data_IF_665701659569
#
_entry.id   IF_665701659569
#
_cell.length_a   1.000
_cell.length_b   1.000
_cell.length_c   1.000
_cell.angle_alpha   90.00
_cell.angle_beta   90.00
_cell.angle_gamma   90.00
#
_symmetry.space_group_name_H-M   'P 1'
#
loop_
_entity.id
_entity.type
_entity.pdbx_description
1 polymer ?
#
# COMPACT_ATOMS: atom_id res chain seq x y z
N UNK A 1 9.87 -14.26 -29.14
CA UNK A 1 8.88 -12.80 -29.01
C UNK A 1 7.58 -12.96 -28.15
N UNK A 2 7.84 -12.07 -27.16
CA UNK A 2 7.01 -12.03 -25.88
C UNK A 2 5.99 -10.97 -26.59
N UNK A 3 5.04 -12.56 -25.69
CA UNK A 3 4.01 -12.45 -26.20
C UNK A 3 3.25 -12.14 -24.50
N UNK A 4 2.45 -10.80 -24.45
CA UNK A 4 1.36 -10.73 -23.07
C UNK A 4 -0.22 -10.84 -23.01
N UNK A 5 -0.74 -11.20 -22.50
CA UNK A 5 -1.99 -11.60 -22.34
C UNK A 5 -2.38 -10.42 -21.35
N UNK A 6 -3.35 -9.48 -21.56
CA UNK A 6 -3.85 -8.91 -19.81
C UNK A 6 -5.42 -9.37 -19.82
N UNK A 7 -5.37 -9.43 -19.04
CA UNK A 7 -6.62 -10.54 -18.35
C UNK A 7 -8.31 -8.94 -18.35
N UNK A 8 -8.99 -9.47 -18.90
CA UNK A 8 -9.87 -7.82 -19.17
C UNK A 8 -11.17 -7.60 -17.86
N UNK A 9 -10.56 -7.44 -16.52
CA UNK A 9 -11.12 -6.97 -15.45
C UNK A 9 -10.29 -5.74 -15.22
N UNK A 10 -11.45 -4.94 -14.90
CA UNK A 10 -11.12 -3.82 -14.59
C UNK A 10 -10.80 -3.47 -13.14
N UNK A 11 -10.05 -2.49 -12.64
CA UNK A 11 -9.31 -2.39 -10.70
C UNK A 11 -9.55 -0.57 -10.76
N UNK A 12 -10.26 -0.74 -9.90
CA UNK A 12 -10.66 0.92 -9.55
C UNK A 12 -11.52 1.62 -9.77
N UNK A 13 -12.10 1.19 -10.76
CA UNK A 13 -13.28 1.77 -11.75
C UNK A 13 -12.49 1.72 -13.30
N UNK A 14 -11.31 1.65 -13.46
CA UNK A 14 -10.55 1.84 -14.45
C UNK A 14 -10.45 0.60 -15.06
N UNK A 15 -10.63 0.82 -16.94
CA UNK A 15 -10.95 -0.56 -17.53
C UNK A 15 -9.00 -1.12 -17.59
N UNK A 16 -9.06 -2.61 -17.85
CA UNK A 16 -8.23 -3.34 -18.47
C UNK A 16 -7.32 -2.83 -19.71
N UNK A 17 -8.55 -2.55 -20.66
CA UNK A 17 -8.26 -2.05 -22.12
C UNK A 17 -7.02 -0.53 -21.91
N UNK A 18 -6.77 0.23 -20.85
CA UNK A 18 -6.13 1.26 -20.83
C UNK A 18 -4.52 0.94 -20.19
N UNK A 19 -4.69 -0.31 -19.21
CA UNK A 19 -3.20 -1.26 -19.19
C UNK A 19 -3.05 -1.73 -20.36
N UNK A 20 -3.74 -2.32 -20.91
CA UNK A 20 -2.88 -2.87 -22.60
C UNK A 20 -2.78 -1.47 -23.09
N UNK A 21 -3.15 -0.48 -23.34
CA UNK A 21 -2.73 0.08 -24.40
C UNK A 21 -1.80 0.76 -23.76
N UNK A 22 -0.98 1.51 -22.38
CA UNK A 22 0.21 1.81 -21.63
C UNK A 22 1.17 0.73 -22.13
N UNK A 23 1.02 -0.97 -21.95
CA UNK A 23 1.97 -1.67 -22.23
C UNK A 23 2.52 -1.55 -23.71
N UNK A 24 1.48 -1.04 -24.46
CA UNK A 24 1.63 -1.12 -26.05
C UNK A 24 2.59 -0.01 -26.24
N UNK A 25 2.30 1.12 -25.79
CA UNK A 25 3.42 2.25 -25.62
C UNK A 25 4.76 2.29 -25.06
N UNK A 26 5.07 1.33 -24.17
CA UNK A 26 5.97 1.02 -23.27
C UNK A 26 7.06 -0.36 -23.79
N UNK A 27 5.97 -1.11 -24.39
CA UNK A 27 6.41 -2.72 -24.98
C UNK A 27 6.02 -2.37 -26.17
N UNK A 28 7.01 -2.06 -27.56
CA UNK A 28 6.58 -1.70 -28.76
C UNK A 28 6.94 -3.54 -29.80
N UNK A 29 7.74 -3.82 -29.33
CA UNK A 29 8.39 -4.56 -29.56
C UNK A 29 7.47 -6.46 -28.74
N UNK A 30 6.99 -5.80 -28.18
CA UNK A 30 5.75 -7.10 -27.93
C UNK A 30 4.68 -7.21 -28.64
N UNK A 31 4.45 -8.40 -28.23
CA UNK A 31 2.34 -8.78 -28.65
C UNK A 31 1.47 -8.38 -27.65
N UNK A 32 1.21 -7.57 -27.71
CA UNK A 32 -0.12 -7.36 -26.41
C UNK A 32 -1.60 -7.51 -26.96
N UNK A 33 -1.70 -8.78 -26.07
CA UNK A 33 -3.15 -9.46 -26.44
C UNK A 33 -4.32 -8.73 -25.19
N UNK A 34 -5.00 -8.22 -25.01
CA UNK A 34 -6.43 -8.08 -24.80
C UNK A 34 -7.51 -8.38 -25.01
N UNK A 35 -8.00 -9.87 -24.83
CA UNK A 35 -9.20 -10.39 -25.32
C UNK A 35 -10.21 -10.14 -24.69
N UNK A 36 -11.63 -9.82 -25.03
CA UNK A 36 -13.14 -9.56 -24.40
C UNK A 36 -14.14 -10.47 -24.20
N UNK A 37 -13.37 -11.83 -24.54
CA UNK A 37 -14.25 -13.11 -24.28
C UNK A 37 -13.20 -14.10 -23.74
N UNK A 38 -13.71 -15.15 -23.09
CA UNK A 38 -13.17 -16.39 -22.26
C UNK A 38 -13.33 -17.05 -23.67
N UNK A 39 -13.81 -17.67 -24.70
CA UNK A 39 -12.59 -18.33 -25.60
C UNK A 39 -11.86 -17.68 -26.50
N UNK A 40 -11.53 -16.62 -26.89
CA UNK A 40 -10.51 -15.52 -27.41
C UNK A 40 -9.27 -15.46 -25.70
N UNK A 41 -9.80 -15.62 -24.53
CA UNK A 41 -8.80 -15.53 -23.42
C UNK A 41 -7.98 -16.95 -23.25
N UNK A 42 -8.78 -18.06 -23.45
CA UNK A 42 -7.89 -19.20 -23.74
C UNK A 42 -7.25 -19.28 -24.83
N UNK A 43 -7.85 -18.86 -26.00
CA UNK A 43 -6.83 -18.80 -27.02
C UNK A 43 -5.53 -18.22 -26.94
N UNK A 44 -5.58 -17.15 -26.13
CA UNK A 44 -4.58 -16.21 -26.29
C UNK A 44 -4.06 -16.59 -25.34
N UNK A 45 -4.04 -17.49 -24.20
CA UNK A 45 -3.12 -18.31 -23.20
C UNK A 45 -2.42 -19.27 -23.42
N UNK A 46 -2.76 -19.71 -24.54
CA UNK A 46 -1.82 -21.12 -24.82
C UNK A 46 -0.12 -20.55 -25.30
N UNK A 47 0.04 -19.45 -26.37
CA UNK A 47 1.11 -19.36 -26.58
C UNK A 47 1.87 -17.81 -25.81
N UNK A 48 0.69 -17.44 -24.91
CA UNK A 48 1.36 -16.22 -23.69
C UNK A 48 2.76 -16.59 -22.92
N UNK A 49 4.05 -15.79 -23.54
CA UNK A 49 4.91 -16.23 -22.21
C UNK A 49 4.76 -14.85 -21.29
N UNK A 50 4.25 -14.45 -21.02
CA UNK A 50 3.47 -13.28 -19.57
C UNK A 50 1.91 -13.62 -19.86
N UNK A 51 1.26 -13.65 -18.61
CA UNK A 51 0.19 -13.11 -18.33
C UNK A 51 -0.29 -12.13 -17.12
N UNK A 52 -0.75 -11.28 -17.40
CA UNK A 52 -1.19 -10.18 -16.38
C UNK A 52 -2.85 -9.75 -15.97
N UNK A 53 -2.69 -9.44 -14.52
CA UNK A 53 -4.22 -9.33 -14.13
C UNK A 53 -3.61 -9.30 -12.77
N UNK A 54 -5.27 -9.15 -11.74
CA UNK A 54 -5.27 -8.78 -10.45
C UNK A 54 -5.55 -9.98 -10.26
N UNK A 55 -6.49 -11.44 -10.80
CA UNK A 55 -6.47 -12.38 -10.81
C UNK A 55 -6.17 -13.65 -11.61
N UNK A 56 -5.61 -15.08 -11.12
CA UNK A 56 -5.76 -15.94 -12.48
C UNK A 56 -6.53 -16.59 -12.23
N UNK A 57 -7.62 -17.31 -13.26
CA UNK A 57 -8.72 -18.41 -13.50
C UNK A 57 -7.60 -19.38 -13.27
N UNK A 58 -8.71 -20.60 -13.20
CA UNK A 58 -8.01 -21.99 -13.32
C UNK A 58 -7.68 -22.69 -14.81
N UNK A 59 -8.86 -22.09 -15.31
CA UNK A 59 -8.69 -22.55 -16.97
C UNK A 59 -7.81 -22.16 -18.09
N UNK A 60 -7.84 -20.61 -17.52
CA UNK A 60 -6.60 -19.95 -18.34
C UNK A 60 -4.83 -20.15 -17.79
N UNK A 61 -5.12 -20.52 -16.48
CA UNK A 61 -3.94 -21.23 -16.08
C UNK A 61 -3.61 -22.54 -17.21
N UNK A 62 -4.46 -23.70 -16.84
CA UNK A 62 -4.43 -24.85 -17.94
C UNK A 62 -4.68 -24.69 -19.08
N UNK A 63 -4.82 -23.61 -19.50
CA UNK A 63 -4.43 -23.12 -21.50
C UNK A 63 -3.03 -22.97 -21.91
N UNK A 64 -2.06 -22.23 -20.69
CA UNK A 64 -1.18 -21.44 -20.47
C UNK A 64 0.44 -22.23 -20.77
N UNK A 65 0.49 -22.86 -21.87
CA UNK A 65 1.66 -23.81 -22.14
C UNK A 65 2.93 -23.21 -21.99
N UNK A 66 2.89 -21.74 -22.67
CA UNK A 66 4.48 -21.03 -22.77
C UNK A 66 4.43 -20.68 -21.50
N UNK A 67 3.45 -20.20 -20.23
CA UNK A 67 3.20 -18.92 -19.46
C UNK A 67 4.89 -19.16 -18.39
N UNK A 68 5.77 -18.10 -18.74
CA UNK A 68 6.80 -17.95 -18.08
C UNK A 68 6.76 -17.20 -16.42
N UNK A 69 6.20 -16.12 -16.69
CA UNK A 69 5.96 -14.80 -15.75
C UNK A 69 4.11 -14.59 -15.72
N UNK A 70 3.72 -14.81 -14.52
CA UNK A 70 2.46 -14.20 -14.11
C UNK A 70 2.67 -12.66 -13.58
N UNK A 71 2.45 -11.81 -14.28
CA UNK A 71 2.55 -10.37 -13.51
C UNK A 71 1.33 -10.20 -12.73
N UNK A 72 1.31 -9.73 -11.23
CA UNK A 72 0.14 -9.64 -10.40
C UNK A 72 0.02 -8.22 -10.49
N UNK A 73 -1.19 -7.75 -11.12
CA UNK A 73 -1.47 -6.47 -11.16
C UNK A 73 -1.91 -5.50 -10.10
N UNK A 74 -1.81 -6.04 -8.70
CA UNK A 74 -1.67 -5.47 -7.60
C UNK A 74 -1.10 -5.77 -6.03
N UNK A 75 -0.69 -5.01 -5.25
CA UNK A 75 0.35 -5.16 -4.49
C UNK A 75 0.28 -6.37 -3.20
N UNK A 76 -1.40 -6.95 -3.08
CA UNK A 76 -1.42 -7.94 -2.06
C UNK A 76 -1.82 -9.28 -3.10
N UNK A 77 -1.45 -10.50 -3.07
CA UNK A 77 -1.31 -11.60 -4.20
C UNK A 77 -1.87 -12.62 -3.11
N UNK A 78 -2.37 -12.76 -1.88
CA UNK A 78 -2.80 -13.73 -1.07
C UNK A 78 -3.39 -14.64 -1.90
N UNK A 79 -4.61 -14.01 -2.75
CA UNK A 79 -5.73 -15.25 -3.45
C UNK A 79 -4.86 -15.48 -4.64
N UNK A 80 -3.47 -15.33 -5.32
CA UNK A 80 -3.21 -16.09 -6.25
C UNK A 80 -2.40 -17.84 -6.25
N UNK A 81 -2.83 -18.34 -7.30
CA UNK A 81 -2.73 -19.99 -7.24
C UNK A 81 -1.22 -19.97 -6.91
N UNK A 82 -0.50 -19.40 -5.85
CA UNK A 82 1.35 -19.51 -5.89
C UNK A 82 1.57 -20.88 -6.53
N UNK A 83 1.45 -21.77 -5.86
CA UNK A 83 1.85 -23.26 -5.62
C UNK A 83 1.68 -24.07 -6.83
N UNK A 84 0.95 -23.63 -7.49
CA UNK A 84 0.21 -24.32 -8.76
C UNK A 84 0.80 -23.29 -9.78
N UNK A 85 1.49 -22.16 -9.65
CA UNK A 85 2.36 -21.61 -10.62
C UNK A 85 3.52 -21.59 -10.11
N UNK A 86 3.90 -21.93 -9.41
CA UNK A 86 5.27 -22.67 -8.43
C UNK A 86 5.62 -24.01 -9.04
N UNK A 87 4.89 -25.08 -8.94
CA UNK A 87 5.02 -26.62 -9.74
C UNK A 87 5.22 -26.06 -11.35
N UNK A 88 4.94 -24.94 -12.05
CA UNK A 88 4.85 -25.03 -13.06
C UNK A 88 6.37 -24.48 -13.15
N UNK A 89 6.53 -24.09 -12.76
CA UNK A 89 7.97 -23.19 -12.85
C UNK A 89 8.26 -21.75 -13.56
N UNK A 90 6.47 -21.30 -12.60
CA UNK A 90 6.05 -20.07 -13.12
C UNK A 90 6.66 -18.48 -12.72
N UNK A 91 7.46 -18.06 -13.01
CA UNK A 91 7.77 -16.62 -11.93
C UNK A 91 6.39 -16.18 -11.82
N UNK A 92 6.52 -15.55 -10.41
CA UNK A 92 5.69 -14.46 -10.09
C UNK A 92 5.73 -13.70 -9.45
N UNK A 93 5.44 -11.87 -10.21
CA UNK A 93 5.68 -11.36 -9.64
C UNK A 93 4.21 -10.21 -9.09
N UNK A 94 4.26 -9.11 -8.88
CA UNK A 94 3.13 -7.58 -8.04
C UNK A 94 3.15 -6.43 -8.38
N UNK A 95 2.45 -5.96 -7.73
CA UNK A 95 2.60 -4.24 -8.32
C UNK A 95 2.62 -3.67 -7.43
N UNK A 96 3.73 -4.16 -6.08
CA UNK A 96 3.81 -3.48 -4.85
C UNK A 96 4.48 -2.40 -5.32
N UNK A 97 3.93 -0.63 -4.68
CA UNK A 97 4.73 0.26 -5.21
C UNK A 97 3.67 1.08 -5.54
N UNK A 98 3.38 0.80 -6.60
CA UNK A 98 1.82 1.47 -7.52
C UNK A 98 0.57 2.81 -6.77
N UNK A 99 0.75 2.45 -5.32
CA UNK A 99 0.13 3.24 -4.21
C UNK A 99 0.99 3.96 -3.78
N UNK A 100 2.01 3.93 -3.49
CA UNK A 100 2.67 4.68 -2.63
C UNK A 100 3.11 6.41 -2.67
N UNK A 101 2.78 7.02 -3.81
CA UNK A 101 3.07 8.15 -4.28
C UNK A 101 1.04 8.90 -3.63
N UNK A 102 0.20 8.07 -3.90
CA UNK A 102 -1.31 8.87 -3.83
C UNK A 102 -1.70 8.21 -1.85
N UNK A 103 -1.26 7.40 -1.85
CA UNK A 103 -1.14 7.04 -0.27
C UNK A 103 -0.68 7.72 0.99
N UNK A 104 0.60 8.35 0.49
CA UNK A 104 1.56 9.03 1.18
C UNK A 104 0.84 10.81 0.96
N UNK A 105 0.47 10.63 -0.34
CA UNK A 105 -0.47 12.32 -0.22
C UNK A 105 -1.74 12.20 0.60
N UNK A 106 -2.60 11.12 0.72
CA UNK A 106 -3.34 11.14 1.81
C UNK A 106 -2.68 11.11 3.29
N UNK A 107 -1.87 10.68 3.59
CA UNK A 107 -1.01 10.81 4.95
C UNK A 107 -0.98 12.23 5.48
N UNK A 108 -0.14 13.00 4.31
CA UNK A 108 0.00 14.32 4.67
C UNK A 108 -1.09 14.96 4.50
N UNK A 109 -2.26 14.98 4.06
CA UNK A 109 -3.38 15.32 4.29
C UNK A 109 -4.31 15.66 5.05
N UNK A 110 -4.13 13.82 5.96
CA UNK A 110 -4.31 14.05 7.23
C UNK A 110 -3.72 14.84 8.35
N UNK A 111 -2.57 14.63 8.36
CA UNK A 111 -1.27 15.19 8.95
C UNK A 111 -1.85 16.67 9.05
N UNK A 112 -1.61 17.46 8.25
CA UNK A 112 -2.00 18.52 7.67
C UNK A 112 -3.44 19.51 8.25
N UNK A 113 -4.49 18.46 8.00
CA UNK A 113 -5.57 18.85 8.70
C UNK A 113 -6.27 18.68 9.93
N UNK A 114 -5.27 17.48 9.99
CA UNK A 114 -5.30 17.81 12.01
C UNK A 114 -4.07 18.74 12.46
N UNK A 115 -2.90 18.50 12.12
CA UNK A 115 -2.30 19.88 12.55
C UNK A 115 -2.11 21.15 12.58
N UNK A 116 -3.27 21.32 11.55
CA UNK A 116 -3.48 22.78 11.40
C UNK A 116 -4.90 23.32 11.80
N UNK A 117 -5.90 22.27 11.94
CA UNK A 117 -7.59 22.09 12.28
C UNK A 117 -8.08 22.66 11.36
N UNK A 118 -7.48 22.16 10.05
CA UNK A 118 -8.70 22.47 8.89
C UNK A 118 -9.59 22.00 9.36
N UNK A 119 -10.54 20.45 10.04
CA UNK A 119 -11.37 20.64 10.22
C UNK A 119 -12.37 21.09 10.98
N UNK A 120 -11.63 21.81 11.84
CA UNK A 120 -12.70 23.00 12.85
C UNK A 120 -12.80 24.51 12.20
N UNK A 121 -11.82 24.41 11.18
CA UNK A 121 -12.36 25.37 9.96
C UNK A 121 -13.49 25.03 9.05
N UNK A 122 -13.65 23.97 8.35
CA UNK A 122 -14.82 23.31 7.75
C UNK A 122 -16.06 23.47 8.74
N UNK A 123 -15.98 22.96 9.75
CA UNK A 123 -17.14 22.84 11.29
C UNK A 123 -17.80 24.33 11.27
N UNK A 124 -17.18 25.26 11.56
CA UNK A 124 -16.81 26.69 11.46
C UNK A 124 -18.00 27.26 10.09
N UNK A 125 -17.06 26.98 9.21
CA UNK A 125 -17.79 27.21 7.51
C UNK A 125 -19.37 26.71 7.47
N UNK A 126 -19.54 25.52 7.97
CA UNK A 126 -20.61 24.84 7.82
C UNK A 126 -21.65 25.47 8.70
N UNK A 127 -21.51 26.58 9.91
CA UNK A 127 -22.26 27.56 10.83
C UNK A 127 -22.09 28.46 10.30
N UNK A 128 -21.38 28.88 9.16
CA UNK A 128 -20.87 30.23 8.63
C UNK A 128 -20.25 31.05 9.37
N UNK A 129 -19.96 30.49 10.80
CA UNK A 129 -18.73 31.44 11.81
C UNK A 129 -17.79 32.14 11.33
N UNK A 130 -17.52 33.05 11.37
CA UNK A 130 -16.15 34.21 11.57
C UNK A 130 -15.78 33.91 12.64
N UNK A 131 -14.87 33.02 12.89
CA UNK A 131 -13.94 33.25 14.66
C UNK A 131 -12.63 32.51 14.64
N UNK A 132 -11.90 32.77 15.09
CA UNK A 132 -10.30 32.58 14.91
C UNK A 132 -10.23 31.15 15.75
N UNK A 133 -8.89 30.54 15.41
CA UNK A 133 -9.14 29.06 16.63
C UNK A 133 -7.20 28.85 16.43
N UNK A 134 -6.72 28.21 17.15
CA UNK A 134 -5.73 27.96 17.02
C UNK A 134 -5.51 26.86 16.87
N UNK A 135 -4.23 26.18 15.66
CA UNK A 135 -4.14 25.17 15.24
C UNK A 135 -2.90 24.39 16.59
N UNK A 136 -2.91 23.05 16.61
CA UNK A 136 -2.25 22.29 17.23
C UNK A 136 -1.06 22.19 17.09
N UNK A 137 -0.35 22.68 15.86
CA UNK A 137 1.21 23.51 15.76
C UNK A 137 1.61 23.44 14.38
N UNK A 138 2.55 22.64 14.15
CA UNK A 138 3.26 22.85 12.32
C UNK A 138 3.76 21.09 12.81
N UNK A 139 4.44 21.00 11.00
CA UNK A 139 4.74 19.51 11.15
C UNK A 139 6.61 20.29 11.50
N UNK A 140 6.89 21.39 11.02
CA UNK A 140 8.41 21.79 11.22
C UNK A 140 8.87 21.66 12.54
N UNK A 141 10.10 20.80 13.18
CA UNK A 141 10.82 20.47 13.74
C UNK A 141 9.44 19.34 15.08
N UNK A 142 9.07 18.60 14.81
CA UNK A 142 8.09 17.09 15.18
C UNK A 142 8.71 16.13 14.71
N UNK A 143 8.85 15.14 15.66
CA UNK A 143 9.09 13.89 15.42
C UNK A 143 7.89 12.87 14.57
N UNK A 144 7.69 11.90 13.53
CA UNK A 144 7.15 11.22 13.37
C UNK A 144 7.57 9.79 13.05
N UNK A 145 7.05 8.91 13.63
CA UNK A 145 6.92 7.43 13.68
C UNK A 145 6.16 6.73 12.32
N UNK A 146 7.48 6.24 11.72
CA UNK A 146 6.38 5.44 10.43
C UNK A 146 6.89 3.60 10.46
N UNK A 147 5.42 3.28 10.85
CA UNK A 147 5.53 1.57 10.72
C UNK A 147 5.36 0.88 9.62
N UNK A 148 6.79 0.27 9.27
CA UNK A 148 7.09 -0.08 7.97
C UNK A 148 7.46 0.75 6.72
N UNK A 149 8.62 0.36 6.56
CA UNK A 149 9.64 1.05 5.55
C UNK A 149 9.37 0.17 4.25
N UNK A 150 8.35 0.18 3.92
CA UNK A 150 8.11 -0.27 2.67
C UNK A 150 7.83 0.98 1.47
N UNK A 151 7.48 0.71 0.22
CA UNK A 151 6.94 1.70 -0.92
C UNK A 151 6.47 2.66 -0.04
N UNK A 152 4.76 2.20 0.52
CA UNK A 152 4.25 3.54 1.29
C UNK A 152 5.24 4.34 2.07
N UNK A 153 5.39 3.55 2.97
CA UNK A 153 6.22 4.35 4.69
C UNK A 153 7.26 5.40 3.75
N UNK A 154 8.69 4.76 2.45
CA UNK A 154 9.33 5.56 2.53
C UNK A 154 8.89 6.80 1.34
N UNK A 155 7.68 6.69 0.98
CA UNK A 155 7.25 7.61 0.05
C UNK A 155 6.38 9.00 0.97
N UNK A 156 5.90 8.27 2.03
CA UNK A 156 5.70 8.78 3.48
C UNK A 156 6.80 10.00 4.19
N UNK A 157 8.17 9.01 4.42
CA UNK A 157 9.08 9.98 4.60
C UNK A 157 9.57 10.48 4.01
N UNK A 158 9.81 10.72 2.69
CA UNK A 158 9.75 11.60 1.38
C UNK A 158 9.55 12.67 1.63
N UNK A 159 8.01 12.81 1.91
CA UNK A 159 7.24 14.12 1.99
C UNK A 159 7.88 14.72 3.34
N UNK A 160 7.88 13.89 4.40
CA UNK A 160 7.74 14.33 6.05
C UNK A 160 9.03 15.28 5.56
N UNK A 161 10.39 14.83 5.30
CA UNK A 161 11.09 15.25 4.99
C UNK A 161 11.64 16.78 4.71
N UNK A 162 10.89 16.96 3.30
CA UNK A 162 9.85 18.47 3.00
C UNK A 162 9.51 19.05 3.79
N UNK A 163 8.90 18.53 5.04
CA UNK A 163 8.66 19.31 5.98
C UNK A 163 9.34 19.92 7.10
N UNK A 164 10.32 19.29 7.22
CA UNK A 164 11.89 19.71 8.62
C UNK A 164 11.13 18.32 9.30
N UNK A 165 10.75 17.64 9.60
CA UNK A 165 10.06 16.73 10.38
C UNK A 165 11.22 15.63 10.60
N UNK A 166 11.67 15.13 11.72
CA UNK A 166 12.08 14.29 12.59
C UNK A 166 11.74 12.84 12.20
N UNK A 167 12.57 11.73 11.27
CA UNK A 167 11.39 10.67 10.98
C UNK A 167 12.14 9.57 11.72
N UNK A 168 11.46 8.86 12.42
CA UNK A 168 11.61 7.17 12.93
C UNK A 168 10.85 6.20 12.51
N UNK A 169 11.67 5.53 11.77
CA UNK A 169 11.73 4.14 10.57
C UNK A 169 11.26 2.88 11.40
N UNK A 170 10.20 2.36 11.63
CA UNK A 170 10.04 0.75 12.38
C UNK A 170 9.90 0.09 11.26
N UNK A 171 10.57 -1.31 11.21
CA UNK A 171 10.64 -2.65 10.59
C UNK A 171 11.11 -3.91 11.44
N UNK A 172 10.61 -4.64 10.94
CA UNK A 172 11.05 -6.23 11.14
C UNK A 172 12.38 -6.74 11.32
N UNK A 173 13.19 -6.12 10.17
CA UNK A 173 14.63 -6.58 10.36
C UNK A 173 15.51 -4.64 10.07
N UNK A 174 15.88 -4.32 10.89
CA UNK A 174 16.39 -2.79 11.52
C UNK A 174 17.37 -2.30 10.42
N UNK A 175 18.18 -3.57 10.40
CA UNK A 175 19.58 -3.58 9.50
C UNK A 175 19.72 -3.30 8.47
N UNK A 176 18.19 -3.74 7.38
CA UNK A 176 18.14 -3.22 6.30
C UNK A 176 17.83 -1.58 6.13
N UNK A 177 17.94 -0.92 6.81
CA UNK A 177 17.80 0.45 7.37
C UNK A 177 16.85 1.29 6.36
N UNK A 178 16.74 2.12 6.22
CA UNK A 178 15.89 2.93 5.51
C UNK A 178 16.04 4.79 5.28
N UNK A 179 15.03 5.62 4.66
CA UNK A 179 15.42 6.74 4.29
C UNK A 179 15.15 7.48 5.45
N UNK A 180 15.38 7.15 7.00
CA UNK A 180 14.78 8.00 7.60
C UNK A 180 15.97 8.43 8.82
N UNK A 181 15.90 9.08 9.85
CA UNK A 181 17.07 9.90 10.83
C UNK A 181 17.70 8.55 11.48
N UNK A 182 16.34 7.76 11.70
CA UNK A 182 16.67 6.61 12.98
C UNK A 182 15.84 5.55 12.57
N UNK A 183 16.27 4.24 12.41
CA UNK A 183 15.60 2.91 11.99
C UNK A 183 15.53 2.12 13.44
N UNK A 184 14.92 1.39 14.14
CA UNK A 184 14.58 0.65 15.12
C UNK A 184 13.39 -0.55 14.66
N UNK A 185 13.62 -1.65 15.09
CA UNK A 185 13.05 -3.31 15.16
C UNK A 185 11.74 -3.15 16.25
N UNK A 186 11.12 -4.06 16.12
CA UNK A 186 9.90 -3.84 17.01
C UNK A 186 9.86 -4.00 18.75
N UNK A 187 10.98 -4.91 18.48
CA UNK A 187 11.38 -4.74 20.21
C UNK A 187 11.39 -2.90 20.88
N UNK A 188 12.08 -2.34 20.22
CA UNK A 188 12.41 -0.99 20.36
C UNK A 188 11.08 0.12 20.11
N UNK A 189 9.94 -0.29 19.28
CA UNK A 189 9.04 0.45 18.90
C UNK A 189 8.41 1.48 20.36
N UNK A 190 8.25 0.58 21.56
CA UNK A 190 7.57 1.55 22.55
C UNK A 190 8.42 2.76 22.91
N UNK A 191 9.85 2.29 23.17
CA UNK A 191 11.15 3.05 23.37
C UNK A 191 10.73 4.85 22.06
N UNK A 192 10.79 4.16 20.87
CA UNK A 192 9.91 5.43 19.84
C UNK A 192 9.00 6.19 19.95
N UNK A 193 8.13 4.98 20.35
CA UNK A 193 6.54 5.83 20.73
C UNK A 193 6.56 7.13 21.61
N UNK A 194 7.62 7.34 22.82
CA UNK A 194 7.80 8.08 23.83
C UNK A 194 7.41 9.58 23.35
N UNK A 195 8.63 9.96 22.33
CA UNK A 195 9.13 10.93 21.38
C UNK A 195 8.16 11.35 20.27
N UNK A 196 6.69 10.78 20.16
CA UNK A 196 6.24 10.35 18.85
C UNK A 196 5.12 11.39 18.11
N UNK A 197 5.17 12.75 17.63
CA UNK A 197 4.20 13.01 18.10
C UNK A 197 3.07 13.03 16.55
N UNK A 198 4.00 11.95 15.50
CA UNK A 198 2.55 11.77 14.24
C UNK A 198 3.18 10.27 14.19
N UNK A 199 2.49 9.22 14.57
CA UNK A 199 2.40 7.38 14.27
C UNK A 199 1.77 7.35 13.36
N UNK A 200 3.03 6.96 11.86
CA UNK A 200 2.07 6.40 10.46
C UNK A 200 1.97 5.04 10.53
N UNK A 201 1.01 4.44 10.16
CA UNK A 201 1.53 2.52 10.05
C UNK A 201 0.58 2.14 8.61
N UNK A 202 2.14 2.20 8.23
CA UNK A 202 1.81 1.35 6.75
C UNK A 202 2.96 0.22 6.41
N UNK A 203 2.91 -0.45 7.68
CA UNK A 203 3.19 -2.07 7.02
C UNK A 203 2.31 -2.96 6.32
N UNK A 204 2.70 -3.87 6.41
CA UNK A 204 1.64 -5.55 5.98
C UNK A 204 0.89 -5.90 7.27
N UNK A 205 -0.57 -6.55 7.08
CA UNK A 205 -0.89 -7.24 8.08
C UNK A 205 -0.11 -8.89 8.16
N UNK A 206 0.47 -9.46 8.67
CA UNK A 206 1.34 -10.67 9.22
C UNK A 206 0.96 -11.16 10.55
N UNK A 207 1.30 -12.37 11.79
CA UNK A 207 1.25 -13.04 12.37
C UNK A 207 2.00 -11.94 13.45
N UNK A 208 3.22 -11.45 13.16
CA UNK A 208 4.09 -10.69 13.53
C UNK A 208 3.05 -8.85 14.18
N UNK A 209 2.80 -8.31 12.81
CA UNK A 209 2.17 -7.53 13.12
C UNK A 209 0.65 -7.07 13.29
N UNK A 210 0.11 -8.17 13.40
CA UNK A 210 -0.88 -8.33 14.13
C UNK A 210 -1.24 -7.79 15.53
N UNK A 211 -1.98 -6.66 16.01
CA UNK A 211 -2.08 -5.90 17.23
C UNK A 211 -0.64 -4.97 17.44
N UNK A 212 0.46 -5.00 16.41
CA UNK A 212 1.39 -4.34 16.66
C UNK A 212 1.48 -2.86 17.47
N UNK A 213 0.18 -2.13 16.89
CA UNK A 213 0.19 -0.83 18.21
C UNK A 213 -1.17 -1.98 19.09
N UNK A 214 -0.47 -2.06 19.83
CA UNK A 214 -1.50 -2.82 20.99
C UNK A 214 -1.92 -1.59 22.55
N UNK A 215 -2.52 -1.99 23.36
CA UNK A 215 -2.80 -0.95 24.70
C UNK A 215 -1.52 -0.27 24.95
N UNK A 216 -0.60 -1.08 25.28
CA UNK A 216 0.90 -0.20 25.65
C UNK A 216 1.31 0.28 24.57
N UNK A 217 1.34 -0.20 23.02
CA UNK A 217 1.53 0.50 21.73
C UNK A 217 0.96 2.23 22.30
N UNK A 218 -0.29 2.12 22.26
CA UNK A 218 -1.05 3.34 22.20
C UNK A 218 -0.38 4.29 24.11
N UNK A 219 -0.49 3.82 24.84
CA UNK A 219 0.02 4.79 25.94
C UNK A 219 1.06 4.96 25.96
N UNK A 220 1.82 4.64 25.56
CA UNK A 220 3.52 5.01 25.12
C UNK A 220 3.23 6.35 24.08
N UNK A 221 2.66 6.27 23.59
CA UNK A 221 2.54 8.30 22.82
C UNK A 221 2.07 8.92 23.36
N UNK A 222 2.56 10.18 23.52
CA UNK A 222 2.00 11.39 24.17
C UNK A 222 0.44 11.82 23.95
N UNK A 223 0.13 12.34 24.84
CA UNK A 223 -1.34 12.90 24.49
C UNK A 223 -1.60 13.60 23.47
N UNK A 224 -0.86 14.28 23.05
CA UNK A 224 -0.81 15.29 22.02
C UNK A 224 -0.59 14.55 20.25
N UNK A 225 -0.08 13.31 20.74
CA UNK A 225 -0.42 12.42 19.41
C UNK A 225 -1.42 12.30 18.38
N UNK A 226 -1.00 12.23 17.35
CA UNK A 226 -2.06 12.18 16.19
C UNK A 226 -1.47 10.69 15.42
N UNK A 227 -2.60 9.54 15.31
CA UNK A 227 -2.09 8.08 14.62
C UNK A 227 -2.94 8.37 13.46
N UNK A 228 -2.13 8.12 12.44
CA UNK A 228 -2.68 7.42 10.58
C UNK A 228 -2.67 6.34 10.85
N UNK A 229 -3.64 5.20 10.30
CA UNK A 229 -3.19 3.78 10.09
C UNK A 229 -3.94 3.99 8.21
N UNK A 230 -2.51 3.40 7.08
CA UNK A 230 -2.95 3.33 6.32
C UNK A 230 -2.91 1.88 5.77
N UNK A 231 -2.37 0.58 6.47
CA UNK A 231 -2.37 -0.28 6.27
C UNK A 231 -3.08 -1.35 6.41
N UNK A 232 -4.12 -2.03 7.70
CA UNK A 232 -4.96 -2.82 7.91
C UNK A 232 -5.45 -2.46 8.84
N UNK A 233 -6.29 -2.83 9.10
CA UNK A 233 -7.03 -2.44 10.43
C UNK A 233 -6.38 -3.07 11.81
N UNK A 234 -6.58 -4.69 11.65
CA UNK A 234 -5.84 -5.52 12.25
C UNK A 234 -3.96 -5.17 12.84
N UNK A 235 -3.55 -4.46 12.45
CA UNK A 235 -2.38 -4.07 13.11
C UNK A 235 -2.43 -3.23 14.55
N UNK A 236 -3.79 -2.51 14.50
CA UNK A 236 -4.07 -1.50 15.12
C UNK A 236 -4.87 -2.32 16.37
N UNK A 237 -4.51 -2.59 17.75
CA UNK A 237 -5.78 -2.85 18.53
C UNK A 237 -7.13 -2.31 18.59
N UNK A 238 -8.20 -2.69 17.89
CA UNK A 238 -9.58 -1.38 18.03
C UNK A 238 -10.30 -1.23 19.20
N UNK A 239 -10.19 -2.40 20.03
CA UNK A 239 -10.36 -2.05 21.98
C UNK A 239 -9.79 -1.15 22.79
N UNK A 240 -8.32 -1.24 22.16
CA UNK A 240 -7.53 -0.65 23.06
C UNK A 240 -7.45 0.64 21.93
N UNK A 241 -7.95 1.01 21.20
CA UNK A 241 -7.46 2.13 19.98
C UNK A 241 -8.93 3.11 21.19
N UNK A 242 -10.38 2.57 20.49
CA UNK A 242 -11.47 2.87 21.60
C UNK A 242 -11.27 3.36 23.03
N UNK A 243 -10.45 2.34 23.70
CA UNK A 243 -10.19 2.79 24.93
C UNK A 243 -9.55 3.90 25.35
N UNK A 244 -8.25 4.57 24.58
CA UNK A 244 -7.65 5.47 24.44
C UNK A 244 -7.90 6.70 24.29
N UNK A 245 -9.06 6.43 23.07
CA UNK A 245 -9.47 7.66 22.82
C UNK A 245 -10.61 7.85 23.53
N UNK A 246 -11.66 7.04 24.89
CA UNK A 246 -12.47 7.18 25.41
C UNK A 246 -11.96 8.38 26.79
N UNK A 247 -10.12 7.98 26.82
CA UNK A 247 -10.03 8.58 28.04
C UNK A 247 -8.92 10.20 27.77
N UNK A 248 -9.12 10.25 26.40
CA UNK A 248 -8.41 11.22 25.79
C UNK A 248 -6.71 11.43 25.69
N UNK A 249 -6.49 10.16 25.61
CA UNK A 249 -5.11 9.78 25.52
C UNK A 249 -4.58 10.37 24.11
N UNK A 250 -5.00 10.49 23.23
CA UNK A 250 -4.26 10.82 21.51
C UNK A 250 -5.33 12.29 21.35
N UNK A 251 -4.99 12.94 20.69
CA UNK A 251 -5.22 14.32 20.26
C UNK A 251 -5.88 14.23 18.92
N UNK A 252 -5.77 12.84 17.64
CA UNK A 252 -6.95 13.04 16.69
C UNK A 252 -5.68 11.40 16.19
N UNK A 253 -7.30 10.74 15.83
CA UNK A 253 -6.87 9.46 14.83
C UNK A 253 -7.63 9.92 13.46
N UNK A 254 -6.58 9.39 12.40
CA UNK A 254 -7.00 8.89 10.97
C UNK A 254 -6.72 7.72 10.55
N UNK A 255 -8.17 6.99 10.02
CA UNK A 255 -8.19 5.64 9.83
C UNK A 255 -8.43 5.61 8.25
N UNK A 256 -7.83 5.10 7.08
CA UNK A 256 -8.65 4.40 6.20
C UNK A 256 -8.81 3.53 6.24
N UNK A 257 -8.51 2.38 7.21
CA UNK A 257 -8.47 0.66 7.35
C UNK A 257 -9.09 0.74 8.89
N UNK A 258 -9.86 -0.20 8.77
CA UNK A 258 -10.25 -0.51 10.35
C UNK A 258 -10.80 -2.50 10.26
N UNK A 259 -10.61 -2.64 11.55
CA UNK A 259 -11.36 -4.03 11.57
C UNK A 259 -12.23 -4.35 12.59
N UNK A 260 -13.92 -4.51 11.61
CA UNK A 260 -13.86 -5.07 11.07
C UNK A 260 -13.85 -4.13 9.83
N UNK A 261 -14.25 -4.30 8.52
CA UNK A 261 -14.29 -3.44 7.10
C UNK A 261 -15.29 -4.24 6.52
N UNK A 262 -16.54 -3.96 6.14
CA UNK A 262 -17.03 -2.15 6.15
C UNK A 262 -17.12 -1.94 8.16
N UNK A 263 -16.88 -0.95 8.37
CA UNK A 263 -16.95 -0.84 9.97
C UNK A 263 -18.53 -0.47 10.35
N UNK A 264 -18.76 -1.33 10.91
CA UNK A 264 -20.68 -1.11 11.58
C UNK A 264 -20.69 -0.02 11.95
N UNK A 265 -22.18 0.44 11.29
CA UNK A 265 -23.00 1.79 11.44
C UNK A 265 -23.19 2.42 13.13
N UNK A 266 -22.95 1.42 14.03
CA UNK A 266 -23.09 1.53 15.51
C UNK A 266 -21.60 1.31 16.09
N UNK A 267 -20.51 1.37 15.42
CA UNK A 267 -19.44 1.10 15.92
C UNK A 267 -19.07 2.71 16.80
N UNK A 268 -18.49 2.70 18.01
CA UNK A 268 -18.04 4.15 18.64
C UNK A 268 -17.18 4.80 17.53
N UNK A 269 -16.32 4.34 16.85
CA UNK A 269 -15.36 5.07 16.30
C UNK A 269 -15.82 6.14 15.87
N UNK A 270 -17.12 5.98 14.85
CA UNK A 270 -17.82 7.30 14.14
C UNK A 270 -18.47 8.10 15.15
N UNK A 271 -18.42 8.13 16.39
CA UNK A 271 -18.95 9.02 17.21
C UNK A 271 -18.14 10.10 17.62
N UNK A 272 -16.50 9.83 17.40
CA UNK A 272 -15.50 10.10 18.11
C UNK A 272 -15.25 12.01 17.30
N UNK A 273 -15.37 12.99 18.00
CA UNK A 273 -14.77 14.25 17.38
C UNK A 273 -13.62 14.44 16.73
N UNK A 274 -12.92 13.60 17.10
CA UNK A 274 -11.25 13.77 16.73
C UNK A 274 -10.83 11.98 15.78
N UNK A 275 -11.37 11.67 15.87
CA UNK A 275 -11.44 10.72 14.95
C UNK A 275 -12.35 10.50 13.26
N UNK A 276 -10.81 10.47 12.34
CA UNK A 276 -11.33 10.84 10.82
C UNK A 276 -11.62 9.15 9.90
N UNK A 277 -12.25 9.36 9.66
CA UNK A 277 -12.79 7.62 8.90
C UNK A 277 -12.60 8.11 7.25
N UNK A 278 -11.64 7.38 6.83
CA UNK A 278 -12.31 6.95 4.95
C UNK A 278 -12.49 5.76 4.96
N UNK A 279 -13.15 5.28 3.79
CA UNK A 279 -13.24 3.87 3.46
C UNK A 279 -12.51 3.26 2.57
N UNK A 280 -11.64 3.02 2.77
CA UNK A 280 -10.30 2.11 2.11
C UNK A 280 -9.88 2.62 1.24
N UNK A 281 -9.80 4.38 0.71
CA UNK A 281 -9.42 4.65 -0.44
C UNK A 281 -8.27 5.83 -0.65
N UNK A 282 -7.04 5.85 0.35
CA UNK A 282 -5.92 6.11 0.49
C UNK A 282 -5.33 5.58 -0.98
N UNK A 283 -5.46 4.26 -1.57
CA UNK A 283 -4.84 3.06 -2.06
C UNK A 283 -5.56 3.63 -3.63
N UNK A 284 -6.58 4.45 -3.82
CA UNK A 284 -7.07 5.02 -5.14
C UNK A 284 -6.60 5.94 -5.98
N UNK A 285 -6.05 5.72 -7.28
CA UNK A 285 -5.50 6.41 -8.14
C UNK A 285 -5.61 6.67 -9.40
N UNK A 286 -5.90 7.55 -10.11
CA UNK A 286 -6.29 7.81 -11.78
C UNK A 286 -4.71 7.03 -12.29
N UNK A 287 -3.94 7.20 -12.10
CA UNK A 287 -2.67 6.74 -12.97
C UNK A 287 -2.49 5.10 -12.54
N UNK A 288 -3.16 4.03 -11.97
CA UNK A 288 -3.00 2.50 -11.62
C UNK A 288 -2.74 2.24 -12.62
N UNK A 289 -3.13 2.18 -14.12
CA UNK A 289 -2.71 1.47 -14.93
C UNK A 289 -1.20 1.63 -15.39
N UNK A 290 -0.87 3.11 -15.49
CA UNK A 290 0.27 3.10 -15.73
C UNK A 290 1.67 3.05 -15.28
N UNK A 291 1.37 2.73 -14.05
CA UNK A 291 2.01 2.51 -12.78
C UNK A 291 2.62 1.10 -13.13
N UNK A 292 1.19 0.14 -12.91
CA UNK A 292 1.22 -1.09 -13.39
C UNK A 292 2.20 -1.67 -14.56
N UNK A 293 2.10 -0.83 -15.09
CA UNK A 293 2.65 -0.79 -16.83
C UNK A 293 3.85 -0.84 -16.61
N UNK A 294 4.24 0.60 -16.06
CA UNK A 294 6.04 0.51 -15.81
C UNK A 294 6.46 -0.60 -14.93
N UNK A 295 5.76 -0.85 -14.02
CA UNK A 295 6.46 -2.41 -13.03
C UNK A 295 6.87 -3.35 -14.62
N UNK A 296 5.80 -3.98 -15.31
CA UNK A 296 5.73 -5.02 -16.01
C UNK A 296 6.85 -4.65 -17.27
N UNK A 297 6.85 -3.45 -17.49
CA UNK A 297 7.48 -3.16 -18.71
C UNK A 297 9.31 -3.22 -18.09
N UNK A 298 9.65 -2.87 -17.47
CA UNK A 298 10.46 -3.00 -16.65
C UNK A 298 11.10 -4.33 -16.23
N UNK A 299 9.96 -5.21 -15.81
CA UNK A 299 10.51 -6.82 -15.76
C UNK A 299 10.87 -7.34 -17.12
N UNK A 300 9.94 -7.05 -18.05
CA UNK A 300 10.06 -7.30 -19.58
C UNK A 300 11.52 -7.22 -19.71
N UNK A 301 12.04 -5.77 -19.65
CA UNK A 301 13.25 -5.35 -19.94
C UNK A 301 14.75 -6.36 -19.25
N UNK A 302 14.31 -6.44 -18.36
CA UNK A 302 15.11 -7.47 -17.76
C UNK A 302 15.37 -8.38 -17.69
N UNK A 303 14.13 -9.35 -18.05
CA UNK A 303 13.94 -10.66 -18.99
C UNK A 303 14.88 -10.80 -20.63
N UNK A 304 14.30 -9.67 -21.14
CA UNK A 304 15.13 -9.56 -22.44
C UNK A 304 16.82 -9.15 -21.97
N UNK A 305 17.27 -8.62 -21.24
CA UNK A 305 18.43 -7.96 -20.94
C UNK A 305 19.69 -9.57 -20.61
N UNK A 306 19.04 -10.17 -19.96
CA UNK A 306 19.41 -11.93 -19.11
C UNK A 306 20.31 -12.94 -20.51
N UNK A 307 21.12 -11.97 -20.87
CA UNK A 307 22.51 -13.01 -21.61
C UNK A 307 22.93 -13.85 -20.47
N UNK A 308 22.67 -14.59 -20.31
CA UNK A 308 23.39 -16.12 -19.26
C UNK A 308 22.44 -17.38 -18.75
N UNK A 309 22.88 -18.26 -18.04
CA UNK A 309 22.44 -19.19 -17.61
C UNK A 309 21.45 -18.81 -16.28
N UNK A 310 21.66 -17.59 -15.87
CA UNK A 310 20.54 -16.50 -14.92
C UNK A 310 19.45 -16.06 -15.07
N UNK A 311 18.25 -16.63 -14.69
CA UNK A 311 16.86 -15.41 -14.75
C UNK A 311 17.50 -14.57 -14.00
N UNK A 312 17.13 -13.25 -14.19
CA UNK A 312 17.32 -12.31 -13.20
C UNK A 312 16.54 -11.75 -12.35
N UNK A 313 17.09 -11.55 -11.53
CA UNK A 313 15.74 -11.03 -10.21
C UNK A 313 14.89 -9.76 -10.53
N UNK A 314 13.95 -10.46 -10.81
CA UNK A 314 12.42 -9.40 -11.06
C UNK A 314 12.07 -8.12 -10.03
N UNK A 315 11.77 -7.15 -10.77
CA UNK A 315 10.97 -6.76 -9.44
C UNK A 315 9.75 -6.98 -9.22
N UNK A 316 9.64 -6.43 -7.90
CA UNK A 316 8.44 -7.21 -6.66
C UNK A 316 8.27 -8.85 -7.28
N UNK A 317 9.72 -9.87 -7.22
CA UNK A 317 9.41 -11.65 -7.69
C UNK A 317 8.78 -11.72 -5.94
N UNK A 318 7.79 -12.43 -5.62
CA UNK A 318 7.21 -13.17 -4.75
C UNK A 318 7.32 -14.52 -5.28
N UNK A 319 7.46 -15.23 -6.23
CA UNK A 319 7.22 -16.27 -6.30
C UNK A 319 9.10 -16.52 -7.13
N UNK A 320 9.70 -17.40 -6.90
CA UNK A 320 11.33 -17.33 -7.69
C UNK A 320 11.36 -18.16 -8.79
N UNK A 321 12.06 -18.04 -9.62
CA UNK A 321 12.66 -18.91 -10.51
C UNK A 321 12.60 -20.24 -10.27
N UNK A 322 12.00 -21.53 -11.02
CA UNK A 322 13.12 -22.44 -11.10
C UNK A 322 14.37 -22.50 -11.03
N UNK A 323 15.16 -22.73 -9.95
CA UNK A 323 16.78 -22.78 -10.56
C UNK A 323 17.01 -23.59 -11.77
N UNK A 324 17.47 -23.31 -12.58
CA UNK A 324 18.52 -23.81 -13.65
C UNK A 324 18.81 -25.28 -13.85
#
# INVERSE_FOLDING_TARGET
MTTILVLDRPTHGIPASEYAAALRERLPDATVRHPKTTAETLDAARDATIITGTSLPDDVLDAADELRLFAGAAAGYDHLPLEALRERGVVVTNASGVHGPNIAEHVIGWLLMITRRLDEGLRRQRRREWRRFQSYGELRGSTATVVGLGAIGQAVVERLDAFGVETVGVRYTPEKGGPTDEVVGFDDLESALVRTDYLVVACPLTDETRGLIDGRALEALPTHAVLVNVARGGVVDTDALVSNLRDNRLRAVALDVTDPEPLPEDHPLWGFENVYITPHVSGHTPHYWTRVADILAENVERLASASGDGVPTLRNQVVPSPNP
#
